data_IF_323064912180
#
_entry.id   IF_323064912180
#
_cell.length_a   1.000
_cell.length_b   1.000
_cell.length_c   1.000
_cell.angle_alpha   90.00
_cell.angle_beta   90.00
_cell.angle_gamma   90.00
#
_symmetry.space_group_name_H-M   'P 1'
#
loop_
_entity.id
_entity.type
_entity.pdbx_description
1 polymer ?
#
# COMPACT_ATOMS: atom_id res chain seq x y z
N UNK A 1 37.76 6.07 -5.43
CA UNK A 1 36.32 5.90 -5.16
C UNK A 1 36.59 4.45 -4.21
N UNK A 2 36.08 4.81 -3.06
CA UNK A 2 35.45 3.56 -2.20
C UNK A 2 34.40 2.75 -2.36
N UNK A 3 34.29 1.67 -3.48
CA UNK A 3 33.52 0.54 -3.33
C UNK A 3 32.94 0.13 -1.82
N UNK A 4 31.50 0.79 -1.85
CA UNK A 4 30.58 0.57 -0.75
C UNK A 4 30.02 -0.45 -1.31
N UNK A 5 30.68 -2.04 -0.86
CA UNK A 5 29.43 -2.95 -1.82
C UNK A 5 28.57 -2.81 -0.41
N UNK A 6 27.61 -2.43 -0.82
CA UNK A 6 26.24 -2.26 0.11
C UNK A 6 25.51 -3.80 -0.04
N UNK A 7 24.96 -4.34 1.11
CA UNK A 7 24.40 -5.80 1.56
C UNK A 7 23.44 -6.07 0.46
N UNK A 8 23.76 -7.16 -0.07
CA UNK A 8 22.49 -7.73 -1.23
C UNK A 8 21.20 -7.72 -0.82
N UNK A 9 20.71 -7.78 0.62
CA UNK A 9 19.42 -7.43 0.76
C UNK A 9 18.81 -5.91 1.46
N UNK A 10 19.64 -5.26 1.19
CA UNK A 10 19.43 -3.80 1.04
C UNK A 10 19.09 -2.67 0.03
N UNK A 11 20.37 -3.23 -1.39
CA UNK A 11 20.34 -3.12 -2.48
C UNK A 11 20.20 -3.67 -3.15
N UNK A 12 20.21 -3.62 -4.54
CA UNK A 12 19.88 -4.60 -5.59
C UNK A 12 20.33 -3.75 -6.95
N UNK A 13 20.79 -4.12 -8.32
CA UNK A 13 21.31 -3.44 -9.08
C UNK A 13 20.47 -3.75 -9.95
N UNK A 14 19.57 -2.82 -10.72
CA UNK A 14 18.40 -2.95 -12.07
C UNK A 14 19.08 -3.49 -12.99
N UNK A 15 18.85 -3.61 -14.06
CA UNK A 15 19.04 -3.99 -15.70
C UNK A 15 19.48 -2.87 -16.11
N UNK A 16 19.06 -1.26 -16.12
CA UNK A 16 19.45 -0.24 -16.61
C UNK A 16 20.34 0.78 -15.97
N UNK A 17 21.02 -0.19 -14.92
CA UNK A 17 22.63 0.15 -14.54
C UNK A 17 22.40 0.97 -12.79
N UNK A 18 21.20 1.20 -12.87
CA UNK A 18 21.03 2.14 -11.43
C UNK A 18 20.69 1.00 -9.80
N UNK A 19 20.94 1.69 -8.81
CA UNK A 19 20.82 0.93 -7.36
C UNK A 19 19.73 1.41 -7.22
N UNK A 20 19.08 0.19 -6.70
CA UNK A 20 17.68 0.39 -5.73
C UNK A 20 18.12 0.17 -4.24
N UNK A 21 17.77 1.33 -3.71
CA UNK A 21 18.01 1.00 -2.28
C UNK A 21 16.99 1.04 -1.09
N UNK A 22 16.42 -0.44 -0.59
CA UNK A 22 15.65 -0.85 0.17
C UNK A 22 15.60 0.20 1.60
N UNK A 23 14.79 1.23 1.41
CA UNK A 23 14.37 2.11 2.95
C UNK A 23 13.09 2.05 3.64
N UNK A 24 13.35 2.26 5.22
CA UNK A 24 12.33 1.29 5.72
C UNK A 24 10.70 1.90 5.24
N UNK A 25 10.51 3.06 4.76
CA UNK A 25 9.29 3.31 4.32
C UNK A 25 9.68 3.63 2.70
N UNK A 26 10.96 3.61 2.05
CA UNK A 26 11.02 4.62 0.79
C UNK A 26 11.33 3.43 0.47
N UNK A 27 12.24 4.07 -1.35
CA UNK A 27 12.72 3.30 -2.01
C UNK A 27 14.04 4.66 -2.88
N UNK A 28 15.39 4.35 -2.51
CA UNK A 28 16.07 5.55 -3.24
C UNK A 28 16.44 4.94 -4.11
N UNK A 29 16.64 5.21 -5.33
CA UNK A 29 16.71 5.55 -7.43
C UNK A 29 18.13 6.30 -7.13
N UNK A 30 19.40 5.57 -6.85
CA UNK A 30 20.96 6.22 -6.97
C UNK A 30 21.09 6.13 -8.32
N UNK A 31 21.31 6.89 -9.79
CA UNK A 31 22.01 6.84 -10.71
C UNK A 31 23.15 7.94 -10.70
N UNK A 32 23.48 7.72 -11.83
CA UNK A 32 25.00 8.52 -11.95
C UNK A 32 24.53 9.96 -12.11
N UNK A 33 23.66 10.67 -12.46
CA UNK A 33 22.79 12.01 -12.72
C UNK A 33 22.13 12.46 -11.39
N UNK A 34 21.29 11.37 -10.85
CA UNK A 34 20.57 12.01 -10.04
C UNK A 34 19.92 11.04 -9.17
N UNK A 35 19.63 11.01 -7.90
CA UNK A 35 19.05 10.34 -6.74
C UNK A 35 17.50 10.41 -6.46
N UNK A 36 16.53 9.68 -6.68
CA UNK A 36 14.97 9.60 -6.61
C UNK A 36 14.60 8.54 -5.32
N UNK A 37 14.07 9.07 -4.60
CA UNK A 37 13.31 8.62 -3.61
C UNK A 37 12.10 8.74 -3.71
N UNK A 38 11.80 7.50 -4.49
CA UNK A 38 10.08 6.76 -4.40
C UNK A 38 9.90 5.99 -3.08
N UNK A 39 8.11 6.64 -2.80
CA UNK A 39 7.48 5.50 -1.86
C UNK A 39 7.40 4.00 -2.58
N UNK A 40 7.63 3.40 -1.68
CA UNK A 40 7.78 2.15 -1.93
C UNK A 40 6.37 1.73 -2.42
N UNK A 41 6.65 0.64 -3.70
CA UNK A 41 4.78 0.68 -3.76
C UNK A 41 4.18 -0.04 -2.81
N UNK A 42 4.50 -0.96 -2.50
CA UNK A 42 3.56 -1.80 -1.32
C UNK A 42 3.22 -0.95 0.04
N UNK A 43 3.60 0.37 0.01
CA UNK A 43 2.99 1.46 1.12
C UNK A 43 1.32 2.13 0.75
N UNK A 44 1.17 1.33 -0.99
CA UNK A 44 -0.21 2.00 -1.36
C UNK A 44 -0.78 0.79 -1.90
N UNK A 45 -0.53 -0.34 -2.06
CA UNK A 45 -1.23 -1.89 -2.27
C UNK A 45 -2.06 -1.82 -1.35
N UNK A 46 -1.80 -2.19 0.09
CA UNK A 46 -2.61 -2.63 1.37
C UNK A 46 -3.83 -2.16 1.33
N UNK A 47 -3.31 -0.24 1.64
CA UNK A 47 -4.94 0.31 1.92
C UNK A 47 -5.48 0.03 0.78
N UNK A 48 -5.02 0.01 -0.72
CA UNK A 48 -5.78 -0.05 -1.76
C UNK A 48 -6.76 -1.24 -1.65
N UNK A 49 -6.32 -2.23 -1.40
CA UNK A 49 -7.23 -3.32 -0.92
C UNK A 49 -8.04 -3.28 0.05
N UNK A 50 -7.79 -3.03 0.76
CA UNK A 50 -8.54 -2.28 2.56
C UNK A 50 -9.92 -1.30 1.93
N UNK A 51 -9.55 -0.21 1.33
CA UNK A 51 -10.74 0.52 0.55
C UNK A 51 -12.13 -0.71 -0.44
N UNK A 52 -10.67 -1.53 -1.19
CA UNK A 52 -11.69 -1.70 -2.21
C UNK A 52 -12.59 -3.28 -1.17
N UNK A 53 -12.27 -3.62 -0.48
CA UNK A 53 -12.97 -4.59 0.70
C UNK A 53 -14.12 -3.88 1.71
N UNK A 54 -13.55 -2.65 1.87
CA UNK A 54 -14.84 -1.81 2.84
C UNK A 54 -15.49 -1.87 2.06
N UNK A 55 -15.48 -1.02 0.92
CA UNK A 55 -16.59 -0.69 0.23
C UNK A 55 -17.43 -1.31 -0.69
N UNK A 56 -16.67 -2.33 -1.30
CA UNK A 56 -17.26 -3.97 -1.64
C UNK A 56 -18.44 -4.40 -0.67
N UNK A 57 -17.90 -4.42 0.64
CA UNK A 57 -18.74 -4.62 1.80
C UNK A 57 -20.03 -3.78 1.91
N UNK A 58 -19.73 -2.47 1.45
CA UNK A 58 -20.66 -1.66 1.71
C UNK A 58 -21.89 -1.66 0.46
N UNK A 59 -21.16 -2.03 -0.40
CA UNK A 59 -22.24 -2.05 -1.74
C UNK A 59 -22.40 -3.45 -1.96
N UNK A 60 -22.36 -4.77 -1.18
CA UNK A 60 -23.43 -5.32 -1.10
C UNK A 60 -24.32 -5.52 0.03
N UNK A 61 -24.07 -4.70 0.96
CA UNK A 61 -24.89 -4.39 1.70
C UNK A 61 -25.92 -3.67 1.25
N UNK A 62 -25.80 -2.56 0.46
CA UNK A 62 -26.96 -1.82 -0.48
C UNK A 62 -27.62 -2.26 -1.40
N UNK A 63 -26.66 -3.68 -1.48
CA UNK A 63 -28.00 -4.26 -2.98
C UNK A 63 -28.82 -5.76 -2.29
N UNK A 64 -28.05 -6.43 -1.46
CA UNK A 64 -28.50 -7.32 -0.83
C UNK A 64 -29.13 -7.90 0.66
N UNK A 65 -29.03 -6.49 0.93
CA UNK A 65 -29.35 -6.23 2.59
C UNK A 65 -30.72 -7.39 3.37
N UNK A 66 -31.83 -7.08 2.39
CA UNK A 66 -32.90 -8.22 2.29
C UNK A 66 -33.11 -9.38 2.51
N UNK A 67 -31.64 -9.76 1.45
CA UNK A 67 -31.41 -11.30 1.73
C UNK A 67 -30.38 -11.96 2.49
N UNK A 68 -29.15 -10.97 3.05
CA UNK A 68 -28.26 -11.54 4.09
C UNK A 68 -28.87 -11.99 5.61
N UNK A 69 -28.20 -13.47 5.70
CA UNK A 69 -28.05 -13.37 7.19
C UNK A 69 -27.98 -12.77 8.32
N UNK A 70 -28.56 -11.97 9.21
CA UNK A 70 -28.60 -10.91 10.30
C UNK A 70 -27.27 -11.17 10.74
N UNK A 71 -27.04 -11.91 10.96
CA UNK A 71 -25.31 -12.41 11.67
C UNK A 71 -24.09 -11.48 10.76
N UNK A 72 -24.68 -12.03 9.47
CA UNK A 72 -23.12 -11.43 8.17
C UNK A 72 -23.48 -10.12 7.84
N UNK A 73 -25.26 -9.70 7.68
CA UNK A 73 -25.21 -8.22 7.75
C UNK A 73 -24.22 -7.61 8.46
N UNK A 74 -24.46 -7.92 10.38
CA UNK A 74 -23.84 -7.40 11.39
C UNK A 74 -22.48 -7.29 11.15
N UNK A 75 -22.52 -8.43 10.82
CA UNK A 75 -20.58 -8.62 10.60
C UNK A 75 -19.61 -7.81 9.35
N UNK A 76 -20.59 -7.27 8.15
CA UNK A 76 -20.04 -6.70 7.12
C UNK A 76 -19.95 -5.54 7.29
N UNK A 77 -21.33 -4.83 8.05
CA UNK A 77 -21.30 -3.48 8.49
C UNK A 77 -20.52 -3.00 9.44
N UNK A 78 -19.93 -3.89 10.25
CA UNK A 78 -18.66 -3.83 11.04
C UNK A 78 -17.62 -3.63 10.75
N UNK A 79 -17.03 -4.23 9.99
CA UNK A 79 -16.13 -4.60 8.81
C UNK A 79 -16.10 -3.10 8.06
N UNK A 80 -16.86 -3.05 7.28
CA UNK A 80 -16.95 -2.03 6.50
C UNK A 80 -16.47 -0.39 7.30
N UNK A 81 -17.32 -0.29 8.17
CA UNK A 81 -17.52 0.75 9.51
C UNK A 81 -15.78 1.10 10.14
N UNK A 82 -14.95 0.16 9.98
CA UNK A 82 -13.45 0.11 10.47
C UNK A 82 -13.15 -0.09 9.29
N UNK A 83 -12.76 -1.32 8.72
CA UNK A 83 -11.84 -1.23 7.20
C UNK A 83 -11.79 0.22 6.61
N UNK A 84 -13.01 0.47 5.82
CA UNK A 84 -12.85 1.58 4.78
C UNK A 84 -12.26 2.66 5.44
N UNK A 85 -12.89 3.39 6.73
CA UNK A 85 -12.35 4.84 7.03
C UNK A 85 -10.65 4.91 6.87
N UNK A 86 -10.34 3.37 8.31
CA UNK A 86 -8.86 3.02 8.61
C UNK A 86 -8.15 3.11 6.72
N UNK A 87 -8.60 2.41 5.84
CA UNK A 87 -8.08 2.04 4.58
C UNK A 87 -8.26 3.82 3.84
N UNK A 88 -8.60 4.21 4.08
CA UNK A 88 -9.08 5.41 3.36
C UNK A 88 -7.26 6.55 3.89
N UNK A 89 -7.60 6.69 4.79
CA UNK A 89 -6.43 7.75 5.88
C UNK A 89 -4.97 6.63 5.60
N UNK A 90 -4.80 5.84 5.77
CA UNK A 90 -3.76 5.05 4.91
C UNK A 90 -3.33 4.73 3.68
N UNK A 91 -4.29 5.35 2.78
CA UNK A 91 -3.89 5.70 1.49
C UNK A 91 -3.99 7.34 1.12
N UNK A 92 -4.31 7.80 1.64
CA UNK A 92 -4.15 9.09 1.72
C UNK A 92 -2.66 9.55 2.11
N UNK A 93 -2.47 8.70 3.42
CA UNK A 93 -1.32 9.22 3.82
C UNK A 93 -0.22 8.53 2.56
N UNK A 94 -0.45 7.38 2.61
CA UNK A 94 0.89 6.57 1.16
C UNK A 94 1.03 7.36 0.00
N UNK A 95 -0.02 8.17 -0.41
CA UNK A 95 0.10 9.27 -1.20
C UNK A 95 0.63 10.81 -0.95
N UNK A 96 0.16 11.34 -0.01
CA UNK A 96 0.72 12.41 1.03
C UNK A 96 2.29 12.40 1.02
N UNK A 97 2.89 10.98 1.55
CA UNK A 97 4.00 10.72 2.14
C UNK A 97 4.66 10.66 0.89
N UNK A 98 4.40 10.18 -0.95
CA UNK A 98 4.92 9.75 -1.69
C UNK A 98 5.32 10.73 -2.30
#
# INVERSE_FOLDING_TARGET
>A
MVDAALPSHVAARRRDGRYEVLLHRSLALIGEEKVEIRSARSTVVLPAIGVALGGGAGALIAIEAGDLPFGLLVGLLAFALLAFPISVMALVTAFMGA
#
